data_IF_676632924343
#
_entry.id   IF_676632924343
#
_cell.length_a   1.000
_cell.length_b   1.000
_cell.length_c   1.000
_cell.angle_alpha   90.00
_cell.angle_beta   90.00
_cell.angle_gamma   90.00
#
_symmetry.space_group_name_H-M   'P 1'
#
loop_
_entity.id
_entity.type
_entity.pdbx_description
1 polymer ?
#
# COMPACT_ATOMS: atom_id res chain seq x y z
N UNK A 1 6.74 -14.57 -17.50
CA UNK A 1 5.52 -14.38 -17.01
C UNK A 1 4.84 -13.52 -18.17
N UNK A 2 2.98 -14.17 -18.19
CA UNK A 2 2.33 -13.42 -19.33
C UNK A 2 1.78 -12.12 -18.52
N UNK A 3 2.06 -10.91 -19.22
CA UNK A 3 1.45 -9.70 -18.97
C UNK A 3 0.21 -9.22 -18.35
N UNK A 4 -0.91 -10.74 -18.63
CA UNK A 4 -2.42 -10.82 -18.05
C UNK A 4 -2.12 -11.03 -16.74
N UNK A 5 -1.70 -12.09 -16.43
CA UNK A 5 -1.67 -12.60 -15.00
C UNK A 5 -0.59 -11.46 -13.74
N UNK A 6 0.18 -10.72 -14.20
CA UNK A 6 0.75 -9.71 -13.68
C UNK A 6 -0.06 -8.49 -13.44
N UNK A 7 -0.86 -8.16 -14.52
CA UNK A 7 -2.42 -6.70 -14.10
C UNK A 7 -3.35 -7.57 -12.99
N UNK A 8 -3.69 -8.64 -12.91
CA UNK A 8 -4.54 -9.47 -12.09
C UNK A 8 -3.87 -9.15 -10.82
N UNK A 9 -2.49 -9.75 -10.78
CA UNK A 9 -2.06 -9.33 -9.18
C UNK A 9 -2.30 -7.89 -8.89
N UNK A 10 -1.49 -7.30 -9.50
CA UNK A 10 -1.73 -6.00 -9.72
C UNK A 10 -3.31 -5.25 -8.70
N UNK A 11 -4.47 -5.37 -9.68
CA UNK A 11 -5.52 -5.36 -8.99
C UNK A 11 -6.38 -5.84 -7.84
N UNK A 12 -5.72 -7.25 -7.85
CA UNK A 12 -6.48 -7.53 -6.26
C UNK A 12 -5.34 -7.34 -5.12
N UNK A 13 -3.76 -6.68 -5.65
CA UNK A 13 -3.44 -6.06 -4.35
C UNK A 13 -4.07 -4.51 -4.06
N UNK A 14 -4.33 -3.62 -5.55
CA UNK A 14 -5.22 -2.14 -5.16
C UNK A 14 -6.32 -2.45 -4.32
N UNK A 15 -6.87 -3.48 -4.44
CA UNK A 15 -8.36 -3.76 -3.72
C UNK A 15 -7.92 -3.75 -2.11
N UNK A 16 -7.39 -4.41 -2.03
CA UNK A 16 -6.69 -4.56 -0.25
C UNK A 16 -6.55 -3.43 -0.01
N UNK A 17 -5.71 -2.53 -1.13
CA UNK A 17 -4.56 -1.01 -0.36
C UNK A 17 -5.49 -0.28 -0.49
N UNK A 18 -6.79 -0.38 -1.23
CA UNK A 18 -7.80 0.51 -0.82
C UNK A 18 -8.74 0.82 -0.11
N UNK A 19 -9.12 -0.29 0.58
CA UNK A 19 -9.58 -0.80 1.68
C UNK A 19 -9.28 -0.68 2.78
N UNK A 20 -7.69 -0.84 2.81
CA UNK A 20 -7.18 -0.31 3.97
C UNK A 20 -6.44 1.22 4.12
N UNK A 21 -6.09 1.20 3.04
CA UNK A 21 -5.26 2.96 2.69
C UNK A 21 -5.81 3.69 1.89
N UNK A 22 -7.02 3.72 1.92
CA UNK A 22 -8.05 4.58 1.07
C UNK A 22 -8.28 5.88 1.44
N UNK A 23 -9.00 5.54 3.04
CA UNK A 23 -9.25 6.50 3.87
C UNK A 23 -7.54 7.41 4.54
N UNK A 24 -8.19 8.62 4.27
CA UNK A 24 -7.53 9.57 5.20
C UNK A 24 -7.22 9.37 6.48
N UNK A 25 -5.52 9.01 6.96
CA UNK A 25 -5.50 8.60 8.61
C UNK A 25 -5.79 6.77 9.51
N UNK A 26 -5.88 6.45 7.91
CA UNK A 26 -5.60 4.77 7.71
C UNK A 26 -4.65 4.01 8.41
N UNK A 27 -3.45 4.58 8.24
CA UNK A 27 -2.30 4.50 8.82
C UNK A 27 -1.42 3.79 9.67
N UNK A 28 -2.55 4.85 10.62
CA UNK A 28 -1.51 4.23 11.89
C UNK A 28 -2.68 3.26 12.53
N UNK A 29 -3.94 2.78 12.12
CA UNK A 29 -4.88 1.94 12.71
C UNK A 29 -5.02 0.40 11.58
N UNK A 30 -4.19 0.12 10.94
CA UNK A 30 -4.35 -1.12 10.07
C UNK A 30 -3.94 -2.41 10.87
N UNK A 31 -5.27 -3.25 11.46
CA UNK A 31 -5.42 -3.90 11.87
C UNK A 31 -4.27 -5.31 10.94
N UNK A 32 -3.42 -5.94 11.37
CA UNK A 32 -2.53 -6.77 10.47
C UNK A 32 -3.25 -7.92 10.64
N UNK A 33 -3.83 -8.75 11.54
CA UNK A 33 -4.68 -9.94 11.24
C UNK A 33 -5.73 -9.62 10.29
N UNK A 34 -6.32 -8.56 10.36
CA UNK A 34 -7.47 -8.31 9.13
C UNK A 34 -6.75 -7.81 8.12
N UNK A 35 -5.49 -7.53 7.41
CA UNK A 35 -4.92 -7.29 6.75
C UNK A 35 -4.24 -8.73 6.03
N UNK A 36 -3.77 -10.08 7.11
CA UNK A 36 -3.27 -11.37 6.49
C UNK A 36 -4.87 -12.07 5.73
N UNK A 37 -6.12 -11.75 6.70
CA UNK A 37 -7.15 -12.24 6.38
C UNK A 37 -7.25 -12.29 4.56
N UNK A 38 -7.25 -10.87 4.54
CA UNK A 38 -7.81 -10.30 3.12
C UNK A 38 -6.74 -10.95 1.80
N UNK A 39 -5.73 -10.54 2.52
CA UNK A 39 -4.45 -11.20 1.39
C UNK A 39 -4.79 -12.74 1.51
N UNK A 40 -4.80 -13.45 2.05
CA UNK A 40 -5.33 -15.16 1.87
C UNK A 40 -6.60 -15.33 0.99
N UNK A 41 -7.60 -14.41 1.70
CA UNK A 41 -8.95 -14.80 0.43
C UNK A 41 -8.49 -14.12 -0.58
N UNK A 42 -8.04 -13.05 -1.57
CA UNK A 42 -7.85 -12.64 -2.43
C UNK A 42 -6.87 -13.22 -3.25
N UNK A 43 -6.05 -13.59 -2.93
CA UNK A 43 -4.84 -14.24 -3.04
C UNK A 43 -4.96 -15.75 -3.88
N UNK A 44 -5.87 -16.22 -2.46
CA UNK A 44 -6.35 -18.07 -1.86
C UNK A 44 -5.24 -18.56 -2.30
N UNK A 45 -4.09 -17.95 -0.89
CA UNK A 45 -2.75 -18.28 -0.67
C UNK A 45 -2.72 -18.25 0.73
N UNK A 46 -2.73 -19.27 1.46
CA UNK A 46 -1.99 -19.10 3.14
C UNK A 46 -0.92 -19.33 3.27
N UNK A 47 0.97 -19.29 2.22
CA UNK A 47 1.71 -19.53 2.71
C UNK A 47 2.05 -18.32 3.32
N UNK A 48 2.86 -18.71 4.32
CA UNK A 48 3.00 -17.47 5.44
C UNK A 48 4.50 -16.58 4.70
N UNK A 49 5.28 -17.03 4.20
CA UNK A 49 6.40 -16.12 3.40
C UNK A 49 5.59 -15.43 2.27
N UNK A 50 4.74 -16.12 1.63
CA UNK A 50 4.21 -15.08 0.70
C UNK A 50 3.06 -14.15 1.27
N UNK A 51 2.42 -14.28 2.32
CA UNK A 51 1.56 -13.60 2.94
C UNK A 51 2.53 -12.38 3.66
N UNK A 52 3.60 -12.73 4.58
CA UNK A 52 4.40 -11.68 5.43
C UNK A 52 5.18 -10.84 3.84
N UNK A 53 5.65 -11.14 2.82
CA UNK A 53 6.00 -10.56 1.75
C UNK A 53 4.74 -9.31 1.32
N UNK A 54 3.76 -9.88 0.93
CA UNK A 54 2.71 -8.99 0.51
C UNK A 54 2.23 -8.04 1.69
N UNK A 55 1.89 -8.34 2.88
CA UNK A 55 2.12 -7.30 4.31
C UNK A 55 3.11 -5.92 4.51
N UNK A 56 4.07 -6.46 3.75
CA UNK A 56 5.78 -5.81 4.00
C UNK A 56 6.00 -4.89 3.09
N UNK A 57 5.23 -5.29 1.71
CA UNK A 57 5.28 -4.90 0.40
C UNK A 57 4.39 -3.65 0.41
N UNK A 58 2.90 -3.87 1.11
CA UNK A 58 1.80 -2.76 1.39
C UNK A 58 2.09 -1.40 1.93
N UNK A 59 2.72 -2.04 3.17
CA UNK A 59 2.86 -1.62 4.27
C UNK A 59 4.00 -0.20 3.38
N UNK A 60 4.87 -0.84 2.87
CA UNK A 60 6.12 0.37 2.54
C UNK A 60 5.67 0.93 1.45
N UNK A 61 4.64 0.02 0.51
CA UNK A 61 3.80 1.76 -0.50
C UNK A 61 2.65 2.26 0.12
N UNK A 62 2.50 2.42 1.17
CA UNK A 62 1.58 3.06 1.90
C UNK A 62 2.49 4.41 2.60
N UNK A 63 3.61 3.57 3.13
CA UNK A 63 4.21 4.63 3.44
C UNK A 63 4.80 5.82 2.89
N UNK A 64 5.37 5.11 1.42
CA UNK A 64 6.00 6.08 0.25
C UNK A 64 5.00 7.41 -0.06
N UNK A 65 3.76 6.61 0.01
CA UNK A 65 2.46 7.43 -0.38
C UNK A 65 2.09 8.65 0.53
N UNK A 66 2.51 8.29 1.49
CA UNK A 66 2.34 9.39 2.51
C UNK A 66 3.68 10.12 2.49
N UNK A 67 4.97 10.10 2.54
CA UNK A 67 6.02 10.78 2.22
C UNK A 67 6.20 11.80 0.81
N UNK A 68 5.59 10.92 -0.38
CA UNK A 68 5.51 11.48 -1.68
C UNK A 68 3.77 12.88 -1.03
N UNK A 69 3.11 13.11 -0.47
CA UNK A 69 2.51 13.55 -0.41
C UNK A 69 2.82 14.47 0.99
N UNK A 70 3.15 14.77 1.87
CA UNK A 70 3.80 15.39 2.84
C UNK A 70 5.18 16.31 2.15
N UNK A 71 5.83 15.39 1.13
CA UNK A 71 6.90 15.85 0.36
C UNK A 71 6.27 17.36 -0.71
N UNK A 72 5.12 17.37 -1.26
CA UNK A 72 4.46 18.33 -1.59
C UNK A 72 3.90 19.42 -0.84
N UNK A 73 3.88 19.24 0.43
CA UNK A 73 3.53 19.74 1.26
C UNK A 73 4.61 21.09 2.36
N UNK A 74 5.67 21.14 2.19
CA UNK A 74 6.77 21.37 1.90
C UNK A 74 6.88 22.38 0.76
N UNK A 75 6.15 23.22 0.54
CA UNK A 75 6.50 24.18 -0.69
C UNK A 75 8.10 24.77 0.16
N UNK A 76 9.30 25.01 -0.19
CA UNK A 76 9.83 25.68 -0.20
C UNK A 76 9.89 27.19 -0.22
N UNK A 77 10.09 28.04 0.87
CA UNK A 77 9.62 29.82 0.78
C UNK A 77 10.61 29.85 -0.80
N UNK A 78 9.43 30.65 -1.27
CA UNK A 78 10.32 31.20 -2.23
C UNK A 78 11.49 31.82 -1.79
N UNK A 79 12.63 31.95 -1.91
CA UNK A 79 13.80 32.94 -1.37
C UNK A 79 13.66 33.62 -2.73
N UNK A 80 13.03 35.13 -3.08
CA UNK A 80 13.07 35.79 -3.52
C UNK A 80 13.95 36.67 -2.80
N UNK A 81 15.45 36.28 -3.35
CA UNK A 81 16.74 36.89 -3.45
C UNK A 81 16.49 38.55 -4.30
N UNK A 82 16.43 39.09 -3.86
CA UNK A 82 16.27 40.96 -4.72
C UNK A 82 17.73 41.13 -4.41
#
# INVERSE_FOLDING_TARGET
MPRKLEIVFLKKRERIQNYFWGIVGSDEHTSLPKLKNAIIREFRNDDDRFVQSQIKLMQTEARVRIESRVKVWIKKPSINLC
#
